data_IF_527631405503
#
_entry.id   IF_527631405503
#
_cell.length_a   1.000
_cell.length_b   1.000
_cell.length_c   1.000
_cell.angle_alpha   90.00
_cell.angle_beta   90.00
_cell.angle_gamma   90.00
#
_symmetry.space_group_name_H-M   'P 1'
#
loop_
_entity.id
_entity.type
_entity.pdbx_description
1 polymer ?
#
# COMPACT_ATOMS: atom_id res chain seq x y z
N UNK A 1 -11.86 -8.48 -17.08
CA UNK A 1 -12.23 -7.42 -15.92
C UNK A 1 -11.63 -6.32 -16.24
N UNK A 2 -11.57 -5.19 -16.03
CA UNK A 2 -11.54 -4.14 -16.22
C UNK A 2 -9.59 -3.56 -14.77
N UNK A 3 -8.76 -3.38 -15.00
CA UNK A 3 -7.85 -3.70 -14.27
C UNK A 3 -8.09 -2.16 -12.80
N UNK A 4 -8.13 -2.55 -11.75
CA UNK A 4 -8.31 -0.95 -10.85
C UNK A 4 -7.12 -1.07 -10.22
N UNK A 5 -7.23 0.40 -9.90
CA UNK A 5 -5.98 1.00 -8.72
C UNK A 5 -6.66 1.18 -7.38
N UNK A 6 -6.59 0.78 -6.15
CA UNK A 6 -6.89 1.03 -4.56
C UNK A 6 -5.88 1.37 -4.17
N UNK A 7 -5.88 2.04 -3.27
CA UNK A 7 -5.29 2.62 -2.49
C UNK A 7 -5.66 2.34 -0.46
N UNK A 8 -5.17 1.87 0.62
CA UNK A 8 -5.53 1.98 1.35
C UNK A 8 -4.68 2.67 2.41
N UNK A 9 -5.02 2.87 3.33
CA UNK A 9 -4.79 4.14 4.67
C UNK A 9 -4.55 2.95 6.32
N UNK A 10 -3.53 2.79 6.68
CA UNK A 10 -3.72 2.06 8.25
C UNK A 10 -3.38 3.34 9.31
N UNK A 11 -4.21 3.31 10.22
CA UNK A 11 -3.80 3.86 11.23
C UNK A 11 -2.61 3.85 12.42
N UNK A 12 -1.61 4.32 12.32
CA UNK A 12 -0.44 3.58 12.73
C UNK A 12 0.78 3.51 12.13
N UNK A 13 2.06 3.89 13.19
CA UNK A 13 3.56 4.34 11.99
C UNK A 13 4.43 3.13 11.72
N UNK A 14 4.06 1.91 11.80
CA UNK A 14 5.34 0.61 11.25
C UNK A 14 4.61 0.13 9.55
N UNK A 15 5.52 0.62 8.84
CA UNK A 15 5.37 0.01 7.40
C UNK A 15 5.81 -1.47 7.63
N UNK A 16 6.49 -1.82 8.49
CA UNK A 16 7.62 -3.68 8.47
C UNK A 16 6.25 -4.42 8.92
N UNK A 17 5.23 -3.50 9.90
CA UNK A 17 3.97 -4.54 10.51
C UNK A 17 2.81 -4.65 9.59
N UNK A 18 3.02 -3.85 8.40
CA UNK A 18 1.68 -3.54 7.83
C UNK A 18 2.71 -4.47 6.20
N UNK A 19 3.63 -4.78 6.12
CA UNK A 19 3.95 -5.17 4.90
C UNK A 19 3.95 -6.75 5.41
N UNK A 20 4.40 -7.11 6.98
CA UNK A 20 4.10 -8.50 6.96
C UNK A 20 2.73 -8.99 7.13
N UNK A 21 1.98 -8.27 7.53
CA UNK A 21 0.40 -8.26 7.50
C UNK A 21 -0.21 -8.76 6.47
N UNK A 22 0.03 -7.63 5.25
CA UNK A 22 -0.35 -7.82 3.81
C UNK A 22 0.23 -8.77 3.19
N UNK A 23 1.54 -9.73 3.52
CA UNK A 23 2.18 -10.62 3.57
C UNK A 23 1.95 -12.15 3.47
N UNK A 24 1.27 -12.32 4.86
CA UNK A 24 0.68 -13.35 5.73
C UNK A 24 -0.58 -13.64 4.75
N UNK A 25 -1.75 -12.51 4.93
CA UNK A 25 -2.79 -12.13 4.20
C UNK A 25 -2.78 -13.06 3.13
N UNK A 26 -1.96 -11.97 2.18
CA UNK A 26 -1.71 -12.29 0.53
C UNK A 26 -1.02 -13.90 0.42
N UNK A 27 0.07 -14.33 1.03
CA UNK A 27 0.64 -15.61 0.62
C UNK A 27 1.97 -15.44 0.15
N UNK A 28 2.26 -14.14 0.06
CA UNK A 28 3.33 -13.13 -0.62
C UNK A 28 4.48 -12.62 -0.13
N UNK A 29 5.77 -12.28 -0.98
CA UNK A 29 7.12 -12.21 -0.22
C UNK A 29 7.24 -10.67 -0.91
N UNK A 30 7.21 -9.83 0.11
CA UNK A 30 8.08 -8.51 -0.48
C UNK A 30 9.63 -7.98 -0.47
N UNK A 31 9.64 -7.22 -1.35
CA UNK A 31 11.04 -6.88 -1.44
C UNK A 31 10.98 -5.07 -0.83
N UNK A 32 12.30 -5.28 0.52
CA UNK A 32 12.45 -4.24 0.91
C UNK A 32 13.24 -3.23 -0.50
N UNK A 33 13.07 -1.81 -0.49
CA UNK A 33 13.01 -1.07 -1.50
C UNK A 33 13.90 0.18 -1.07
N UNK A 34 14.67 0.91 -1.38
CA UNK A 34 14.93 2.48 -0.89
C UNK A 34 14.65 3.26 -1.96
N UNK A 35 14.13 4.62 -1.63
CA UNK A 35 13.65 5.31 -2.52
C UNK A 35 14.17 6.38 -1.92
N UNK A 36 15.02 7.19 -2.71
CA UNK A 36 15.66 9.03 -2.30
C UNK A 36 14.74 9.85 -2.94
N UNK A 37 13.35 9.19 -3.55
CA UNK A 37 12.03 10.18 -3.63
C UNK A 37 11.11 9.97 -2.87
N UNK A 38 10.89 8.84 -2.27
CA UNK A 38 10.19 8.48 -1.16
C UNK A 38 10.49 8.49 0.44
N UNK A 39 11.96 9.37 0.69
CA UNK A 39 12.43 9.27 1.54
C UNK A 39 12.28 8.27 2.70
N UNK A 40 12.42 6.81 1.73
CA UNK A 40 13.06 5.81 3.08
C UNK A 40 12.74 4.79 2.02
N UNK A 41 12.63 3.60 2.86
CA UNK A 41 12.32 2.14 2.53
C UNK A 41 11.22 2.49 2.37
N UNK A 42 10.42 1.49 1.21
CA UNK A 42 9.20 0.47 1.12
C UNK A 42 9.17 -0.58 0.61
N UNK A 43 8.05 -1.39 0.78
CA UNK A 43 7.81 -2.32 0.79
C UNK A 43 7.46 -3.06 -0.94
N UNK A 44 7.75 -3.70 -1.90
CA UNK A 44 7.14 -3.84 -3.19
C UNK A 44 7.16 -5.38 -3.44
N UNK A 45 6.15 -5.62 -3.51
CA UNK A 45 5.81 -7.01 -4.85
C UNK A 45 5.38 -6.68 -6.00
N UNK A 46 6.01 -7.14 -6.75
CA UNK A 46 5.41 -7.62 -8.25
C UNK A 46 4.52 -8.92 -8.61
N UNK A 47 3.76 -9.12 -9.04
CA UNK A 47 2.89 -10.34 -9.17
C UNK A 47 2.73 -10.51 -10.02
N UNK A 48 1.86 -11.76 -10.32
CA UNK A 48 1.09 -11.99 -12.01
C UNK A 48 0.40 -11.06 -12.57
N UNK A 49 0.25 -10.68 -13.96
CA UNK A 49 -0.75 -9.87 -14.58
C UNK A 49 -0.75 -8.61 -14.53
N UNK A 50 0.50 -8.18 -14.28
CA UNK A 50 0.98 -6.77 -13.66
C UNK A 50 0.20 -6.36 -12.58
N UNK A 51 0.23 -7.49 -11.54
CA UNK A 51 -0.51 -6.89 -10.12
C UNK A 51 0.98 -6.19 -8.89
N UNK A 52 1.07 -5.05 -8.78
CA UNK A 52 1.58 -4.45 -8.09
C UNK A 52 1.23 -3.63 -7.19
N UNK A 53 1.78 -4.48 -5.84
CA UNK A 53 1.57 -3.75 -4.51
C UNK A 53 3.19 -3.00 -3.80
N UNK A 54 2.82 -1.94 -3.49
CA UNK A 54 3.70 -1.01 -2.44
C UNK A 54 3.27 -0.42 -1.26
N UNK A 55 4.00 -0.86 -0.33
CA UNK A 55 3.48 -0.61 0.97
C UNK A 55 4.58 0.81 1.52
N UNK A 56 4.29 1.96 1.95
CA UNK A 56 5.43 2.94 2.13
C UNK A 56 4.19 4.08 3.95
N UNK A 57 5.54 4.47 4.24
CA UNK A 57 5.19 5.61 5.29
C UNK A 57 4.82 6.27 4.45
N UNK A 58 3.72 6.99 5.31
CA UNK A 58 2.76 8.18 4.86
C UNK A 58 3.58 9.64 5.14
N UNK A 59 4.65 9.98 5.03
CA UNK A 59 5.72 10.95 5.40
C UNK A 59 5.96 12.06 4.73
N UNK A 60 6.48 13.06 5.08
CA UNK A 60 6.35 14.38 4.27
C UNK A 60 7.57 14.34 4.00
N UNK A 61 8.06 14.81 2.24
CA UNK A 61 8.87 14.82 1.53
C UNK A 61 9.83 16.19 2.21
N UNK A 62 10.78 16.45 1.21
CA UNK A 62 11.72 17.52 1.34
C UNK A 62 10.79 19.20 1.75
N UNK A 63 9.72 19.13 1.01
CA UNK A 63 9.25 20.42 0.83
C UNK A 63 7.80 20.67 2.74
N UNK A 64 7.89 19.25 2.95
CA UNK A 64 6.85 19.03 3.55
C UNK A 64 5.63 18.36 3.29
N UNK A 65 5.44 18.27 1.98
CA UNK A 65 4.59 18.19 1.94
C UNK A 65 3.68 16.40 2.05
N UNK A 66 2.65 15.80 1.99
CA UNK A 66 2.62 14.31 2.24
C UNK A 66 2.27 14.19 0.27
N UNK A 67 2.45 13.13 0.30
CA UNK A 67 2.53 12.27 -1.01
C UNK A 67 0.86 12.11 -1.39
N UNK A 68 0.04 12.03 -0.23
CA UNK A 68 -1.73 11.80 -0.28
C UNK A 68 -2.27 12.98 0.60
N UNK A 69 -2.25 14.03 0.44
CA UNK A 69 -2.48 15.40 1.33
C UNK A 69 -3.81 15.00 1.62
N UNK A 70 -4.77 14.20 1.30
CA UNK A 70 -6.21 14.34 1.48
C UNK A 70 -6.13 13.25 2.91
N UNK A 71 -5.29 12.62 3.07
CA UNK A 71 -5.17 11.53 3.99
C UNK A 71 -4.24 11.69 5.07
N UNK A 72 -4.33 12.60 5.83
CA UNK A 72 -2.98 13.08 6.49
C UNK A 72 -3.06 11.81 8.10
N UNK A 73 -4.06 11.25 8.19
CA UNK A 73 -4.34 10.40 9.65
C UNK A 73 -3.84 9.50 9.21
N UNK A 74 -3.84 8.88 8.45
CA UNK A 74 -2.81 7.62 8.07
C UNK A 74 -0.92 7.66 8.21
N UNK A 75 -0.63 6.74 8.77
CA UNK A 75 0.95 6.66 8.66
C UNK A 75 1.60 5.82 7.85
N UNK A 76 0.63 4.93 7.23
CA UNK A 76 0.85 3.73 6.29
C UNK A 76 0.04 4.03 5.13
N UNK A 77 0.64 3.96 3.47
CA UNK A 77 -0.52 3.71 3.00
C UNK A 77 0.16 2.46 1.93
N UNK A 78 -0.83 1.89 1.45
CA UNK A 78 -0.77 0.69 0.83
C UNK A 78 -1.56 1.00 -0.88
N UNK A 79 -0.79 0.69 -1.78
CA UNK A 79 -1.02 0.92 -3.35
C UNK A 79 -1.22 -0.27 -3.87
N UNK A 80 -2.31 -0.93 -4.50
CA UNK A 80 -2.43 -1.71 -5.25
C UNK A 80 -2.94 -1.86 -6.69
N UNK A 81 -2.13 -1.77 -7.49
CA UNK A 81 -2.29 -1.67 -8.72
C UNK A 81 -2.25 -2.81 -9.52
N UNK A 82 -3.33 -3.02 -10.63
CA UNK A 82 -3.91 -3.86 -10.93
C UNK A 82 -4.33 -4.59 -10.06
N UNK A 83 -5.64 -4.35 -9.30
CA UNK A 83 -5.92 -5.50 -8.57
C UNK A 83 -6.90 -6.13 -8.90
N UNK A 84 -7.33 -7.41 -8.36
CA UNK A 84 -8.54 -8.33 -8.56
C UNK A 84 -9.54 -8.69 -7.37
N UNK A 85 -10.29 -8.48 -7.56
CA UNK A 85 -11.32 -8.81 -6.52
C UNK A 85 -10.95 -9.73 -5.10
N UNK A 86 -10.34 -11.09 -5.29
CA UNK A 86 -9.84 -11.69 -4.55
C UNK A 86 -8.53 -11.53 -3.29
N UNK A 87 -7.55 -10.02 -4.14
CA UNK A 87 -6.39 -9.51 -3.74
C UNK A 87 -7.46 -8.59 -2.74
N UNK A 88 -8.65 -8.04 -2.75
CA UNK A 88 -9.37 -6.82 -1.94
C UNK A 88 -9.95 -7.46 -0.91
N UNK A 89 -10.66 -8.74 -1.16
CA UNK A 89 -11.34 -9.89 -0.39
C UNK A 89 -9.95 -9.95 0.37
N UNK A 90 -9.25 -10.61 0.49
CA UNK A 90 -8.08 -11.00 1.54
C UNK A 90 -7.65 -9.60 2.39
N UNK A 91 -7.32 -8.26 1.61
CA UNK A 91 -7.01 -7.78 2.29
C UNK A 91 -7.47 -6.89 3.26
N UNK A 92 -9.34 -6.67 2.86
CA UNK A 92 -10.45 -6.65 3.91
C UNK A 92 -10.45 -7.22 5.64
N UNK A 93 -10.01 -8.21 4.92
CA UNK A 93 -9.48 -8.97 6.66
C UNK A 93 -8.71 -8.45 6.99
N UNK A 94 -7.97 -7.45 7.19
CA UNK A 94 -7.11 -6.74 8.25
C UNK A 94 -8.19 -5.71 8.89
N UNK A 95 -8.03 -5.94 10.44
CA UNK A 95 -8.63 -5.08 11.00
C UNK A 95 -8.45 -3.48 11.08
N UNK A 96 -6.98 -3.12 10.75
CA UNK A 96 -6.61 -1.86 10.79
C UNK A 96 -6.65 -1.30 9.40
N UNK A 97 -6.77 -1.55 8.32
CA UNK A 97 -6.78 -1.36 7.33
C UNK A 97 -8.18 -0.61 6.40
N UNK A 98 -8.22 0.57 5.85
CA UNK A 98 -9.42 1.44 5.34
C UNK A 98 -8.86 1.44 3.87
N UNK A 99 -10.33 1.34 3.24
CA UNK A 99 -10.28 1.61 1.79
C UNK A 99 -10.53 2.86 1.81
N UNK A 100 -9.22 3.42 1.09
CA UNK A 100 -9.73 5.49 0.77
C UNK A 100 -9.82 5.64 -0.54
N UNK A 101 -9.12 4.83 -1.65
CA UNK A 101 -10.00 5.29 -3.01
C UNK A 101 -9.47 3.64 -3.81
N UNK A 102 -10.56 4.23 -5.03
CA UNK A 102 -10.80 3.13 -6.00
C UNK A 102 -10.87 3.96 -7.07
N UNK A 103 -10.03 3.34 -8.09
CA UNK A 103 -10.23 3.97 -9.42
C UNK A 103 -10.08 2.65 -10.85
N UNK A 104 -11.07 3.02 -11.71
CA UNK A 104 -10.90 1.93 -12.59
C UNK A 104 -9.76 2.42 -13.70
N UNK A 105 -8.73 1.15 -14.32
CA UNK A 105 -7.73 1.78 -15.15
C UNK A 105 -7.86 1.07 -16.29
#
# INVERSE_FOLDING_TARGET
MSARFVLYGIKGTDADEVAHGVADVLGIEFSLRNSSYKRGSYYFHRGAERLSISIERHAHDDEGVLGEPQYPQYGVLVYVNYSVPEVEQKLSTLEQIELLRTETV
#
